data_IF_768482255830
#
_entry.id   IF_768482255830
#
_cell.length_a   1.000
_cell.length_b   1.000
_cell.length_c   1.000
_cell.angle_alpha   90.00
_cell.angle_beta   90.00
_cell.angle_gamma   90.00
#
_symmetry.space_group_name_H-M   'P 1'
#
loop_
_entity.id
_entity.type
_entity.pdbx_description
1 polymer ?
#
# COMPACT_ATOMS: atom_id res chain seq x y z
N UNK A 1 -11.17 12.36 -3.99
CA UNK A 1 -10.19 11.57 -5.29
C UNK A 1 -9.33 11.14 -4.46
N UNK A 2 -8.67 9.78 -4.58
CA UNK A 2 -6.78 9.37 -4.36
C UNK A 2 -6.50 10.10 -5.49
N UNK A 3 -5.07 10.40 -5.27
CA UNK A 3 -4.68 10.73 -6.15
C UNK A 3 -2.52 9.84 -6.00
N UNK A 4 -2.13 8.87 -6.86
CA UNK A 4 -0.81 8.42 -6.40
C UNK A 4 0.17 9.39 -6.99
N UNK A 5 0.89 9.40 -6.34
CA UNK A 5 2.57 10.70 -6.51
C UNK A 5 3.79 9.48 -6.02
N UNK A 6 4.78 10.21 -6.98
CA UNK A 6 5.78 9.47 -6.20
C UNK A 6 7.28 10.90 -6.77
N UNK A 7 6.72 12.11 -6.60
CA UNK A 7 7.59 13.27 -6.40
C UNK A 7 6.51 14.40 -5.81
N UNK A 8 7.69 15.29 -5.44
CA UNK A 8 6.95 16.71 -4.77
C UNK A 8 5.91 17.49 -5.56
N UNK A 9 6.32 17.66 -7.25
CA UNK A 9 5.81 18.72 -7.94
C UNK A 9 4.21 17.80 -8.23
N UNK A 10 4.32 16.68 -8.09
CA UNK A 10 3.21 15.73 -8.27
C UNK A 10 2.20 15.99 -7.42
N UNK A 11 2.88 16.00 -5.88
CA UNK A 11 2.13 16.07 -4.43
C UNK A 11 1.72 17.23 -4.73
N UNK A 12 2.02 18.50 -5.08
CA UNK A 12 1.58 19.44 -4.41
C UNK A 12 0.29 19.53 -6.02
N UNK A 13 0.93 19.30 -7.31
CA UNK A 13 -0.25 19.55 -7.84
C UNK A 13 -1.85 19.02 -7.69
N UNK A 14 -1.77 17.68 -6.90
CA UNK A 14 -2.48 17.14 -6.76
C UNK A 14 -3.19 17.87 -5.40
N UNK A 15 -2.77 17.88 -4.70
CA UNK A 15 -3.03 18.71 -3.16
C UNK A 15 -3.45 19.73 -3.86
N UNK A 16 -3.26 21.23 -4.92
CA UNK A 16 -4.25 22.02 -5.56
C UNK A 16 -5.48 21.40 -6.51
N UNK A 17 -4.81 20.74 -6.77
CA UNK A 17 -6.40 19.67 -7.74
C UNK A 17 -7.34 19.49 -7.31
N UNK A 18 -7.18 19.20 -5.85
CA UNK A 18 -8.46 18.88 -4.78
C UNK A 18 -8.21 17.92 -4.86
N UNK A 19 -7.11 17.02 -4.71
CA UNK A 19 -7.26 15.60 -3.89
C UNK A 19 -7.43 15.55 -2.58
N UNK A 20 -8.28 14.78 -2.24
CA UNK A 20 -9.13 14.22 -0.89
C UNK A 20 -8.30 13.55 -0.19
N UNK A 21 -7.08 12.64 -0.75
CA UNK A 21 -5.86 12.07 0.00
C UNK A 21 -5.13 11.26 -1.24
N UNK A 22 -3.66 11.09 -0.55
CA UNK A 22 -2.49 11.04 -1.53
C UNK A 22 -2.41 9.26 -0.95
N UNK A 23 -2.21 8.51 -2.20
CA UNK A 23 -1.16 7.33 -2.11
C UNK A 23 -0.07 7.43 -2.45
N UNK A 24 1.25 8.05 -1.43
CA UNK A 24 2.52 8.11 -1.78
C UNK A 24 3.19 7.27 -2.40
N UNK A 25 4.03 7.14 -3.16
CA UNK A 25 5.01 5.85 -3.87
C UNK A 25 6.49 6.50 -3.94
N UNK A 26 7.15 5.66 -4.57
CA UNK A 26 8.24 5.88 -5.22
C UNK A 26 8.10 5.18 -6.75
N UNK A 27 8.56 5.28 -7.70
CA UNK A 27 8.52 4.59 -9.07
C UNK A 27 7.24 4.07 -9.69
N UNK A 28 6.44 5.20 -9.80
CA UNK A 28 5.12 4.89 -10.24
C UNK A 28 4.99 4.21 -12.09
N UNK A 29 6.41 4.38 -12.62
CA UNK A 29 6.66 3.75 -14.12
C UNK A 29 6.58 2.28 -13.33
N UNK A 30 7.05 1.35 -12.73
CA UNK A 30 7.62 0.10 -12.12
C UNK A 30 6.50 0.16 -11.63
N UNK A 31 5.29 0.70 -11.48
CA UNK A 31 4.12 0.32 -10.75
C UNK A 31 3.96 0.59 -9.29
N UNK A 32 4.48 0.90 -8.93
CA UNK A 32 5.29 1.90 -7.52
C UNK A 32 5.61 1.38 -6.53
N UNK A 33 6.49 1.53 -6.31
CA UNK A 33 7.54 1.28 -4.65
C UNK A 33 7.30 2.02 -3.53
N UNK A 34 7.65 1.66 -2.44
CA UNK A 34 7.47 2.05 -0.72
C UNK A 34 8.45 3.33 -1.29
N UNK A 35 7.79 4.56 -0.63
CA UNK A 35 8.08 5.97 -0.67
C UNK A 35 9.30 5.98 0.61
N UNK A 36 10.36 6.51 0.09
CA UNK A 36 11.19 6.76 1.28
C UNK A 36 10.94 7.60 2.52
N UNK A 37 11.54 7.43 3.74
CA UNK A 37 11.08 8.34 4.59
C UNK A 37 11.11 9.52 4.82
N UNK A 38 12.07 10.25 3.87
CA UNK A 38 12.41 11.53 3.79
C UNK A 38 10.99 12.25 3.36
N UNK A 39 10.74 11.46 2.07
CA UNK A 39 9.49 11.96 0.93
C UNK A 39 8.46 11.94 2.34
N UNK A 40 8.04 10.90 2.37
CA UNK A 40 6.75 11.24 3.70
C UNK A 40 6.73 12.27 4.83
N UNK A 41 8.34 12.83 5.44
CA UNK A 41 8.01 13.65 6.11
C UNK A 41 7.79 14.73 5.75
N UNK A 42 8.08 15.00 4.45
CA UNK A 42 8.39 16.20 3.30
C UNK A 42 6.65 16.38 2.99
N UNK A 43 6.11 15.61 2.79
CA UNK A 43 4.82 15.51 2.10
C UNK A 43 3.78 15.63 3.24
N UNK A 44 3.75 15.15 4.65
CA UNK A 44 3.04 15.14 5.83
C UNK A 44 3.58 17.07 6.43
N UNK A 45 4.33 17.78 5.40
CA UNK A 45 4.83 19.31 6.07
C UNK A 45 4.39 20.31 5.03
N UNK A 46 3.63 19.43 3.97
CA UNK A 46 3.16 20.01 2.88
C UNK A 46 1.82 20.11 2.36
N UNK A 47 0.99 19.22 3.28
CA UNK A 47 -0.12 19.23 3.18
C UNK A 47 -1.02 18.74 4.54
N UNK A 48 -2.43 18.50 4.50
CA UNK A 48 -2.74 17.99 5.97
C UNK A 48 -3.91 17.12 5.66
N UNK A 49 -4.24 16.73 4.09
CA UNK A 49 -4.80 15.62 3.54
C UNK A 49 -4.20 14.38 3.86
N UNK A 50 -4.91 13.22 4.49
CA UNK A 50 -4.70 12.14 4.56
C UNK A 50 -3.25 11.06 3.44
N UNK A 51 -2.72 10.66 3.87
CA UNK A 51 -1.26 10.08 2.84
C UNK A 51 -1.31 9.10 3.37
N UNK A 52 -1.91 7.98 2.69
CA UNK A 52 -1.51 6.60 2.15
C UNK A 52 -0.05 6.16 1.73
N UNK A 53 0.66 4.98 2.34
CA UNK A 53 1.96 4.74 1.84
C UNK A 53 1.36 3.56 0.84
N UNK A 54 2.20 3.56 0.13
CA UNK A 54 2.32 2.03 -0.62
C UNK A 54 3.77 1.30 -0.12
N UNK A 55 3.54 0.06 0.32
CA UNK A 55 4.45 -1.16 0.96
C UNK A 55 4.76 -1.85 -0.03
N UNK A 56 5.83 -1.49 -1.08
CA UNK A 56 6.01 -2.90 -1.84
C UNK A 56 7.46 -2.67 -2.03
N UNK A 57 8.47 -3.67 -1.50
CA UNK A 57 9.86 -3.82 -1.73
C UNK A 57 10.28 -3.75 -2.93
N UNK A 58 9.78 -4.42 -3.69
CA UNK A 58 10.35 -4.90 -5.29
C UNK A 58 9.34 -4.61 -6.26
N UNK A 59 10.16 -4.14 -7.33
CA UNK A 59 9.02 -4.70 -8.85
C UNK A 59 8.67 -6.12 -8.87
N UNK A 60 7.79 -6.39 -9.83
CA UNK A 60 7.50 -7.89 -9.59
C UNK A 60 6.03 -8.40 -9.53
N UNK A 61 6.40 -9.57 -9.17
CA UNK A 61 4.68 -10.16 -8.91
C UNK A 61 4.68 -9.66 -7.36
N UNK A 62 3.61 -10.47 -6.97
CA UNK A 62 3.33 -10.14 -5.11
C UNK A 62 3.72 -11.52 -4.75
N UNK A 63 4.30 -12.11 -4.58
CA UNK A 63 5.16 -13.51 -4.05
C UNK A 63 6.10 -13.14 -3.86
N UNK A 64 6.55 -12.45 -2.27
CA UNK A 64 7.54 -12.27 -1.13
C UNK A 64 8.12 -13.21 -0.95
N UNK A 65 9.22 -13.64 -0.82
CA UNK A 65 10.28 -14.16 0.44
C UNK A 65 10.20 -13.49 1.54
N UNK A 66 10.93 -14.08 2.51
CA UNK A 66 11.36 -13.74 4.32
C UNK A 66 11.37 -12.25 4.27
N UNK A 67 12.75 -12.13 3.24
CA UNK A 67 13.44 -11.06 3.65
C UNK A 67 12.82 -10.05 2.83
N UNK A 68 12.17 -10.16 1.66
CA UNK A 68 10.78 -9.41 1.82
C UNK A 68 9.73 -8.51 2.22
N UNK A 69 9.41 -10.01 3.07
CA UNK A 69 8.44 -9.31 4.17
C UNK A 69 8.87 -8.72 5.32
N UNK A 70 10.29 -9.33 5.50
CA UNK A 70 11.03 -8.45 6.95
C UNK A 70 11.04 -6.93 6.13
N UNK A 71 11.03 -6.60 5.42
CA UNK A 71 11.58 -4.70 4.74
C UNK A 71 10.19 -4.35 4.85
N UNK A 72 9.10 -5.19 3.99
CA UNK A 72 7.97 -4.40 4.00
C UNK A 72 7.55 -4.12 5.44
N UNK A 73 7.68 -5.22 6.70
CA UNK A 73 7.04 -4.63 8.08
C UNK A 73 7.73 -4.01 8.40
N UNK A 74 9.14 -3.71 8.36
CA UNK A 74 9.52 -2.52 9.06
C UNK A 74 9.57 -1.20 8.20
N UNK A 75 9.64 -1.33 7.25
CA UNK A 75 9.01 -0.31 6.14
C UNK A 75 7.77 0.30 7.09
N UNK A 76 6.83 -0.46 6.47
CA UNK A 76 5.22 -0.18 7.41
C UNK A 76 5.32 0.44 8.66
N UNK A 77 6.13 -0.25 9.73
CA UNK A 77 6.11 0.02 10.99
C UNK A 77 6.95 1.83 10.94
N UNK A 78 8.19 1.87 10.27
CA UNK A 78 8.68 3.42 10.37
C UNK A 78 8.00 4.25 9.67
N UNK A 79 7.12 3.81 8.37
CA UNK A 79 6.20 5.24 7.87
C UNK A 79 5.13 5.71 8.82
N UNK A 80 3.98 4.66 9.17
CA UNK A 80 3.64 4.70 10.18
C UNK A 80 3.78 5.37 11.34
N UNK A 81 4.92 4.88 12.21
CA UNK A 81 5.68 6.15 13.05
C UNK A 81 5.84 7.39 12.36
N UNK A 82 6.42 7.36 11.10
CA UNK A 82 6.68 8.91 11.02
C UNK A 82 5.05 9.79 10.11
N UNK A 83 4.40 9.19 10.66
CA UNK A 83 3.06 9.93 10.61
C UNK A 83 2.21 9.43 9.46
N UNK A 84 2.29 8.28 8.65
CA UNK A 84 1.46 8.01 7.52
C UNK A 84 0.03 7.79 8.35
N UNK A 85 -1.33 8.27 7.52
CA UNK A 85 -2.10 7.85 7.72
C UNK A 85 -3.17 6.34 7.59
N UNK A 86 -2.46 5.44 6.51
CA UNK A 86 -2.89 4.73 6.02
C UNK A 86 -1.49 3.64 5.62
N UNK A 87 -1.81 2.30 4.89
CA UNK A 87 -0.41 1.61 3.97
C UNK A 87 -1.37 1.00 3.03
N UNK A 88 -1.06 0.75 2.01
CA UNK A 88 -1.50 0.21 0.86
C UNK A 88 -0.26 -0.94 0.77
N UNK A 89 -0.79 -2.37 0.34
CA UNK A 89 0.00 -3.63 0.11
C UNK A 89 -0.76 -4.44 -0.07
N UNK A 90 0.06 -5.40 -0.16
CA UNK A 90 -0.81 -7.08 -1.15
C UNK A 90 0.20 -7.87 -1.07
N UNK A 91 0.06 -9.28 -0.46
CA UNK A 91 1.09 -10.43 -0.78
C UNK A 91 -0.02 -11.61 -1.31
N UNK A 92 0.89 -12.02 -2.38
CA UNK A 92 0.03 -13.58 -2.65
C UNK A 92 1.30 -14.50 -2.73
N UNK A 93 0.74 -15.62 -2.69
CA UNK A 93 1.37 -17.03 -2.48
C UNK A 93 1.90 -17.61 -4.54
N UNK A 94 2.19 -18.56 -4.33
CA UNK A 94 2.53 -19.09 -6.37
C UNK A 94 1.74 -19.37 -6.55
N UNK A 95 0.40 -19.47 -6.57
CA UNK A 95 -0.68 -19.98 -7.07
C UNK A 95 -1.52 -18.69 -7.09
N UNK A 96 -0.93 -17.65 -6.68
CA UNK A 96 -1.94 -16.66 -7.23
C UNK A 96 -3.06 -16.29 -6.12
N UNK A 97 -3.16 -16.72 -4.59
CA UNK A 97 -3.84 -16.98 -3.61
C UNK A 97 -3.49 -16.02 -2.62
N UNK A 98 -4.09 -15.43 -1.91
CA UNK A 98 -3.58 -14.37 -0.88
C UNK A 98 -2.61 -15.34 -0.11
N UNK A 99 -1.82 -14.84 0.64
CA UNK A 99 -0.74 -14.69 1.47
C UNK A 99 -1.59 -14.39 3.22
N UNK A 100 -1.60 -14.77 3.54
CA UNK A 100 -2.03 -14.71 4.89
C UNK A 100 -1.41 -14.77 5.97
N UNK A 101 -0.28 -15.42 5.94
CA UNK A 101 0.77 -15.17 6.88
C UNK A 101 2.19 -14.15 6.71
N UNK A 102 2.16 -13.46 5.48
CA UNK A 102 3.01 -12.56 4.70
C UNK A 102 2.36 -11.82 4.99
N UNK A 103 0.75 -11.37 5.15
CA UNK A 103 -0.07 -10.21 5.57
C UNK A 103 0.05 -9.54 7.12
N UNK A 104 -0.29 -10.98 7.97
CA UNK A 104 -0.16 -10.82 9.14
C UNK A 104 1.07 -10.50 9.85
N UNK A 105 2.32 -10.63 9.14
CA UNK A 105 3.48 -10.18 9.46
C UNK A 105 3.56 -9.00 9.52
N UNK A 106 3.20 -8.18 8.21
CA UNK A 106 2.80 -7.03 8.13
C UNK A 106 1.71 -5.69 8.97
N UNK A 107 0.82 -6.36 8.74
CA UNK A 107 -0.57 -6.34 10.34
C UNK A 107 0.21 -5.95 11.62
N UNK A 108 0.69 -7.35 11.94
CA UNK A 108 1.21 -7.38 13.07
C UNK A 108 2.77 -5.99 13.37
N UNK A 109 3.33 -5.48 12.67
CA UNK A 109 3.76 -4.78 12.88
C UNK A 109 3.68 -2.87 13.03
N UNK A 110 2.42 -2.69 12.42
CA UNK A 110 1.43 -1.64 12.35
C UNK A 110 -0.10 -1.77 13.57
N UNK A 111 -0.11 -3.28 14.25
CA UNK A 111 -1.71 -3.53 14.91
C UNK A 111 -1.62 -2.13 15.91
N UNK A 112 -0.82 -1.64 16.51
CA UNK A 112 -0.93 -1.06 17.76
C UNK A 112 -1.16 1.04 16.95
N UNK A 113 -1.51 0.84 16.03
CA UNK A 113 -1.39 2.39 15.52
C UNK A 113 -3.38 2.58 14.70
N UNK A 114 -4.01 2.86 15.16
CA UNK A 114 -5.02 3.67 14.20
C UNK A 114 -4.94 3.76 12.71
N UNK A 115 -4.57 3.25 11.95
CA UNK A 115 -4.97 3.31 10.88
C UNK A 115 -5.11 2.92 9.49
N UNK A 116 -5.63 3.04 8.23
CA UNK A 116 -6.16 2.53 7.19
C UNK A 116 -5.44 2.07 6.38
N UNK A 117 -6.21 0.52 6.47
CA UNK A 117 -5.58 -0.75 5.38
C UNK A 117 -5.98 -0.71 4.08
N UNK A 118 -5.19 -0.79 3.21
CA UNK A 118 -6.18 -1.21 1.48
C UNK A 118 -4.91 -1.97 0.98
N UNK A 119 -6.05 -3.02 0.63
CA UNK A 119 -5.43 -4.44 -0.35
C UNK A 119 -4.97 -3.83 -1.24
N UNK A 120 -3.98 -3.61 -2.04
CA UNK A 120 -3.65 -2.95 -3.68
C UNK A 120 -3.88 -3.93 -4.55
N UNK A 121 -3.71 -3.81 -5.67
CA UNK A 121 -4.05 -4.35 -7.12
C UNK A 121 -3.64 -6.05 -7.34
N UNK A 122 -2.83 -6.69 -6.36
CA UNK A 122 -2.49 -7.45 -5.90
C UNK A 122 -3.84 -8.41 -6.83
N UNK A 123 -5.04 -7.62 -6.16
CA UNK A 123 -6.61 -8.38 -6.11
C UNK A 123 -7.03 -8.67 -7.57
N UNK A 124 -6.12 -8.03 -8.28
CA UNK A 124 -6.64 -8.24 -9.95
C UNK A 124 -5.93 -9.39 -10.56
N UNK A 125 -5.24 -9.84 -9.90
CA UNK A 125 -4.37 -11.14 -10.38
C UNK A 125 -4.83 -12.44 -9.52
N UNK A 126 -5.54 -12.56 -8.37
CA UNK A 126 -6.19 -13.49 -7.73
C UNK A 126 -7.19 -14.47 -8.87
N UNK A 127 -6.79 -15.91 -8.30
CA UNK A 127 -7.72 -16.96 -8.76
C UNK A 127 -9.25 -16.50 -8.61
N UNK A 128 -9.36 -16.43 -7.24
CA UNK A 128 -11.02 -16.44 -6.86
C UNK A 128 -11.32 -15.11 -6.00
N UNK A 129 -11.74 -13.97 -6.68
CA UNK A 129 -11.49 -12.68 -5.93
C UNK A 129 -12.93 -13.07 -5.18
N UNK A 130 -14.09 -13.70 -4.88
CA UNK A 130 -14.83 -13.51 -4.05
C UNK A 130 -14.48 -13.84 -2.51
N UNK A 131 -13.51 -15.19 -2.84
CA UNK A 131 -12.78 -16.12 -1.54
C UNK A 131 -11.80 -15.50 -0.82
N UNK A 132 -10.94 -14.47 -1.99
CA UNK A 132 -10.04 -13.37 -1.62
C UNK A 132 -10.52 -12.14 -0.74
N UNK A 133 -11.83 -12.09 -1.57
CA UNK A 133 -12.33 -10.63 -0.59
C UNK A 133 -13.16 -10.66 0.90
N UNK A 134 -12.94 -11.97 0.86
CA UNK A 134 -13.46 -12.41 2.34
C UNK A 134 -12.69 -12.41 3.32
N UNK A 135 -11.48 -12.97 2.53
CA UNK A 135 -9.94 -13.35 3.71
C UNK A 135 -9.52 -12.25 4.05
N UNK A 136 -9.63 -11.13 3.28
CA UNK A 136 -8.67 -9.69 3.42
C UNK A 136 -10.10 -9.04 4.39
N UNK A 137 -11.24 -9.08 4.38
CA UNK A 137 -12.15 -8.11 5.37
C UNK A 137 -11.96 -9.15 6.77
N UNK A 138 -11.54 -10.43 6.89
CA UNK A 138 -11.34 -10.85 8.05
C UNK A 138 -9.94 -10.51 8.38
N UNK A 139 -8.66 -10.20 7.00
CA UNK A 139 -7.49 -9.57 8.38
C UNK A 139 -7.68 -8.47 8.75
N UNK A 140 -8.89 -7.74 8.45
CA UNK A 140 -8.93 -6.47 8.83
C UNK A 140 -8.79 -5.04 7.84
N UNK A 141 -8.46 -5.28 6.30
CA UNK A 141 -8.11 -4.41 5.46
C UNK A 141 -9.80 -4.03 5.34
N UNK A 142 -9.99 -2.48 5.45
CA UNK A 142 -10.80 -1.74 5.14
C UNK A 142 -11.12 -1.07 3.73
N UNK A 143 -9.88 -1.51 2.83
CA UNK A 143 -10.00 -1.62 1.42
C UNK A 143 -9.54 -2.09 0.39
N UNK A 144 -10.19 -2.68 -0.74
CA UNK A 144 -9.55 -3.18 -2.00
C UNK A 144 -9.30 -2.25 -2.80
N UNK A 145 -8.57 -1.76 -3.77
CA UNK A 145 -8.04 -1.22 -5.08
C UNK A 145 -7.69 -2.05 -5.95
N UNK A 146 -8.87 -2.23 -6.80
CA UNK A 146 -9.21 -3.01 -8.20
C UNK A 146 -9.43 -2.39 -9.13
N UNK A 147 -8.97 -3.07 -10.29
CA UNK A 147 -9.11 -3.22 -11.58
C UNK A 147 -10.32 -3.50 -12.34
N UNK A 148 -11.31 -4.43 -11.52
CA UNK A 148 -12.08 -5.39 -11.88
C UNK A 148 -11.67 -6.62 -12.24
N UNK A 149 -10.53 -7.08 -12.43
CA UNK A 149 -9.44 -8.01 -12.88
C UNK A 149 -9.77 -8.12 -14.06
N UNK A 150 -10.20 -7.20 -15.40
CA UNK A 150 -10.13 -7.17 -16.33
C UNK A 150 -8.60 -6.56 -16.56
N UNK A 151 -7.80 -7.12 -18.04
CA UNK A 151 -6.72 -6.68 -18.56
C UNK A 151 -7.34 -6.00 -19.24
N UNK A 152 -6.60 -4.09 -19.03
CA UNK A 152 -6.88 -3.22 -20.61
C UNK A 152 -5.90 -3.79 -21.13
#
# INVERSE_FOLDING_TARGET
MEVCVDNVDSLINAVQGGASRIELCSALSEGGLTPSFGFLKLAKSLTTIPIHVLIRSRTGDFNYDENDLKIMAEDSKVLVEAGADGIVFGCLDKQANIDVNGCKLILDAVKNNPINLTFHRAFDVVQDPIKTANVIKELGFTRILTSGQVSR
#
